data_IF_910306360135
#
_entry.id   IF_910306360135
#
_cell.length_a   1.000
_cell.length_b   1.000
_cell.length_c   1.000
_cell.angle_alpha   90.00
_cell.angle_beta   90.00
_cell.angle_gamma   90.00
#
_symmetry.space_group_name_H-M   'P 1'
#
loop_
_entity.id
_entity.type
_entity.pdbx_description
1 polymer ?
#
# COMPACT_ATOMS: atom_id res chain seq x y z
N UNK A 1 -34.52 -29.60 77.68
CA UNK A 1 -34.85 -28.09 77.07
C UNK A 1 -33.48 -27.86 76.57
N UNK A 2 -33.05 -27.49 74.92
CA UNK A 2 -31.96 -27.11 74.24
C UNK A 2 -30.62 -27.17 75.08
N UNK A 3 -29.86 -28.18 73.89
CA UNK A 3 -29.11 -27.20 72.61
C UNK A 3 -28.19 -28.21 72.14
N UNK A 4 -28.00 -29.14 71.07
CA UNK A 4 -27.13 -28.08 69.95
C UNK A 4 -25.55 -28.36 69.96
N UNK A 5 -25.25 -29.38 68.78
CA UNK A 5 -23.40 -28.82 68.13
C UNK A 5 -23.30 -28.02 68.10
N UNK A 6 -22.25 -27.63 67.26
CA UNK A 6 -20.82 -28.52 66.80
C UNK A 6 -19.31 -27.96 67.25
N UNK A 7 -18.43 -28.67 67.20
CA UNK A 7 -17.81 -28.57 65.89
C UNK A 7 -16.71 -27.78 65.98
N UNK A 8 -15.56 -28.29 66.05
CA UNK A 8 -13.93 -27.76 65.75
C UNK A 8 -13.26 -27.64 64.43
N UNK A 9 -13.55 -26.57 63.40
CA UNK A 9 -13.09 -26.48 62.19
C UNK A 9 -11.90 -26.70 62.49
N UNK A 10 -10.73 -27.41 61.61
CA UNK A 10 -9.76 -27.12 61.22
C UNK A 10 -9.26 -25.59 61.10
N UNK A 11 -7.75 -25.51 61.37
CA UNK A 11 -6.80 -24.15 61.43
C UNK A 11 -6.58 -24.40 60.03
N UNK A 12 -7.19 -23.96 58.97
CA UNK A 12 -6.47 -23.95 57.37
C UNK A 12 -5.52 -22.57 57.59
N UNK A 13 -4.49 -21.94 57.48
CA UNK A 13 -3.78 -21.45 57.77
C UNK A 13 -3.79 -20.51 56.33
N UNK A 14 -4.15 -19.78 55.79
CA UNK A 14 -4.71 -19.01 54.69
C UNK A 14 -3.21 -18.55 53.79
N UNK A 15 -2.51 -19.37 52.94
CA UNK A 15 -1.79 -19.79 51.66
C UNK A 15 -1.25 -18.14 51.59
N UNK A 16 -0.23 -17.80 52.26
CA UNK A 16 0.02 -16.14 51.17
C UNK A 16 0.08 -16.05 49.59
N UNK A 17 -0.79 -15.22 49.32
CA UNK A 17 -1.02 -14.45 47.59
C UNK A 17 0.75 -14.50 47.38
N UNK A 18 1.08 -15.51 46.36
CA UNK A 18 2.28 -15.57 45.87
C UNK A 18 2.48 -14.16 45.02
N UNK A 19 2.89 -13.15 45.44
CA UNK A 19 3.21 -11.82 44.93
C UNK A 19 4.18 -11.85 44.08
N UNK A 20 4.79 -12.84 43.99
CA UNK A 20 6.40 -12.84 42.87
C UNK A 20 6.41 -13.29 41.65
N UNK A 21 4.95 -13.69 41.43
CA UNK A 21 5.12 -13.69 39.80
C UNK A 21 5.20 -12.43 39.25
N UNK A 22 6.45 -12.24 38.82
CA UNK A 22 6.69 -11.25 37.69
C UNK A 22 5.90 -11.76 36.07
N UNK A 23 4.92 -11.05 35.56
CA UNK A 23 4.12 -11.62 34.57
C UNK A 23 5.66 -11.53 33.71
N UNK A 24 5.42 -12.82 33.44
CA UNK A 24 6.60 -12.99 32.71
C UNK A 24 6.55 -12.18 30.86
N UNK A 25 7.34 -11.11 30.62
CA UNK A 25 7.93 -9.95 29.93
C UNK A 25 7.31 -10.92 28.61
N UNK A 26 6.28 -11.17 28.01
CA UNK A 26 5.58 -11.96 26.97
C UNK A 26 6.99 -11.41 25.98
N UNK A 27 7.15 -12.84 25.36
CA UNK A 27 8.47 -12.06 24.99
C UNK A 27 7.71 -12.04 23.40
N UNK A 28 7.75 -10.86 22.99
CA UNK A 28 7.54 -10.59 21.62
C UNK A 28 8.14 -10.06 20.67
N UNK A 29 8.75 -11.63 19.84
CA UNK A 29 9.75 -11.44 19.16
C UNK A 29 9.20 -10.67 17.88
N UNK A 30 10.88 -9.86 18.03
CA UNK A 30 10.63 -8.89 17.08
C UNK A 30 10.92 -9.54 15.52
N UNK A 31 9.93 -9.44 14.87
CA UNK A 31 9.50 -9.71 13.54
C UNK A 31 10.31 -8.26 12.82
N UNK A 32 11.02 -9.44 11.48
CA UNK A 32 11.84 -8.25 10.79
C UNK A 32 11.18 -8.72 9.12
N UNK A 33 10.99 -7.62 8.08
CA UNK A 33 10.39 -8.16 7.36
C UNK A 33 11.64 -8.61 6.34
N UNK A 34 11.05 -9.45 5.43
CA UNK A 34 11.97 -10.23 4.23
C UNK A 34 12.63 -9.13 3.71
N UNK A 35 14.20 -9.57 3.53
CA UNK A 35 14.87 -8.71 2.95
C UNK A 35 14.56 -8.49 1.86
N UNK A 36 13.84 -9.94 0.81
CA UNK A 36 13.63 -8.92 -0.63
C UNK A 36 12.43 -7.45 -0.38
N UNK A 37 11.64 -7.87 0.81
CA UNK A 37 10.62 -6.62 0.55
C UNK A 37 11.69 -5.30 0.81
N UNK A 38 12.53 -5.29 1.92
CA UNK A 38 13.48 -4.35 2.28
C UNK A 38 14.02 -3.79 0.75
N UNK A 39 14.69 -4.45 0.31
CA UNK A 39 15.73 -4.39 -0.82
C UNK A 39 14.82 -3.84 -2.01
N UNK A 40 13.45 -4.62 -2.54
CA UNK A 40 12.32 -3.95 -2.71
C UNK A 40 11.96 -2.02 -2.68
N UNK A 41 11.56 -1.08 -1.38
CA UNK A 41 11.68 -0.45 -0.70
C UNK A 41 12.68 0.38 -1.17
N UNK A 42 14.09 -0.20 -0.82
CA UNK A 42 15.30 0.82 -1.21
C UNK A 42 15.51 0.81 -2.43
N UNK A 43 14.79 -0.45 -3.90
CA UNK A 43 15.22 -0.16 -5.02
C UNK A 43 14.13 1.23 -5.90
N UNK A 44 12.98 0.95 -5.20
CA UNK A 44 11.63 1.80 -5.64
C UNK A 44 11.95 3.42 -4.73
N UNK A 45 12.74 3.58 -3.96
CA UNK A 45 13.15 5.05 -3.29
C UNK A 45 14.37 5.51 -4.52
N UNK A 46 15.16 4.84 -4.58
CA UNK A 46 16.29 5.01 -5.61
C UNK A 46 15.73 5.43 -6.64
N UNK A 47 14.74 4.72 -7.65
CA UNK A 47 14.11 5.05 -8.88
C UNK A 47 13.16 6.57 -8.93
N UNK A 48 12.18 6.44 -7.22
CA UNK A 48 11.36 7.20 -7.20
C UNK A 48 11.85 8.65 -7.11
N UNK A 49 13.43 9.00 -6.54
CA UNK A 49 14.09 9.99 -5.93
C UNK A 49 15.08 10.59 -7.76
N UNK A 50 15.53 9.54 -8.50
CA UNK A 50 15.91 9.66 -9.83
C UNK A 50 14.26 10.06 -11.08
N UNK A 51 13.69 9.40 -10.82
CA UNK A 51 12.52 9.94 -11.72
C UNK A 51 11.63 11.61 -11.14
N UNK A 52 11.92 11.73 -9.83
CA UNK A 52 11.07 12.89 -9.53
C UNK A 52 12.31 13.64 -10.24
N UNK A 53 13.91 14.16 -9.49
CA UNK A 53 14.90 14.63 -10.16
C UNK A 53 14.89 15.32 -11.58
N UNK A 54 14.43 13.75 -12.50
CA UNK A 54 14.85 13.73 -13.99
C UNK A 54 13.18 14.50 -13.96
N UNK A 55 11.88 14.08 -14.14
CA UNK A 55 10.59 14.93 -14.49
C UNK A 55 11.00 16.57 -13.83
N UNK A 56 11.20 16.87 -12.80
CA UNK A 56 11.03 18.07 -12.28
C UNK A 56 12.18 19.03 -13.10
N UNK A 57 13.85 18.93 -13.52
CA UNK A 57 14.57 19.63 -14.02
C UNK A 57 14.94 18.97 -15.20
N UNK A 58 14.49 18.12 -16.06
CA UNK A 58 15.05 17.90 -17.76
C UNK A 58 13.60 17.83 -18.26
N UNK A 59 12.39 17.02 -17.77
CA UNK A 59 11.27 17.12 -18.42
C UNK A 59 10.44 18.44 -17.91
N UNK A 60 9.98 19.42 -16.82
CA UNK A 60 9.53 20.27 -17.17
C UNK A 60 9.76 21.73 -17.67
N UNK A 61 11.23 21.55 -17.83
CA UNK A 61 11.75 23.11 -18.48
C UNK A 61 11.95 22.73 -20.06
N UNK A 62 11.64 21.31 -20.42
CA UNK A 62 11.16 21.23 -21.88
C UNK A 62 10.24 21.07 -22.46
N UNK A 63 9.25 21.14 -21.59
CA UNK A 63 7.66 21.03 -22.14
C UNK A 63 6.90 22.03 -22.83
N UNK A 64 7.84 23.76 -22.67
CA UNK A 64 7.36 24.66 -23.60
C UNK A 64 8.32 24.55 -24.76
N UNK A 65 9.48 24.13 -24.74
CA UNK A 65 9.55 23.59 -26.03
C UNK A 65 9.09 22.68 -27.24
N UNK A 66 8.33 21.91 -26.38
CA UNK A 66 7.18 20.75 -27.26
C UNK A 66 6.10 21.45 -27.74
N UNK A 67 5.67 22.50 -26.68
CA UNK A 67 4.06 23.05 -26.77
C UNK A 67 4.79 24.32 -28.02
N UNK A 68 5.65 24.87 -28.33
CA UNK A 68 5.93 25.70 -29.52
C UNK A 68 6.14 25.03 -30.78
N UNK A 69 6.41 23.54 -30.68
CA UNK A 69 6.55 22.87 -32.48
C UNK A 69 5.72 21.76 -32.28
N UNK A 70 5.00 21.30 -31.34
CA UNK A 70 3.82 20.58 -31.79
C UNK A 70 2.76 20.94 -31.91
N UNK A 71 2.21 20.01 -33.62
CA UNK A 71 0.97 20.58 -33.85
C UNK A 71 -0.19 20.20 -33.01
N UNK A 72 -0.12 21.43 -32.21
CA UNK A 72 -1.28 20.76 -31.11
C UNK A 72 -2.82 21.58 -30.97
N UNK A 73 -3.79 20.60 -31.88
CA UNK A 73 -5.42 20.29 -31.44
C UNK A 73 -5.65 20.34 -29.64
N UNK A 74 -5.59 20.76 -28.14
CA UNK A 74 -5.19 20.49 -27.51
C UNK A 74 -4.82 21.46 -26.23
N UNK A 75 -4.01 22.27 -26.49
CA UNK A 75 -3.39 23.27 -25.66
C UNK A 75 -2.35 23.07 -24.99
N UNK A 76 -1.09 23.84 -24.61
CA UNK A 76 0.12 23.61 -23.65
C UNK A 76 -0.11 22.69 -22.67
N UNK A 77 -1.24 22.92 -21.21
CA UNK A 77 -1.78 22.86 -20.54
C UNK A 77 -1.82 21.04 -20.25
N UNK A 78 -2.08 20.01 -20.93
CA UNK A 78 -1.93 19.07 -20.81
C UNK A 78 -0.71 18.32 -20.65
N UNK A 79 0.27 18.86 -21.43
CA UNK A 79 1.60 18.35 -21.46
C UNK A 79 2.15 18.41 -19.99
N UNK A 80 2.46 19.81 -19.39
CA UNK A 80 2.57 20.20 -18.12
C UNK A 80 2.00 19.20 -16.94
N UNK A 81 0.70 19.32 -17.35
CA UNK A 81 -0.03 18.52 -16.08
C UNK A 81 0.13 17.15 -16.25
N UNK A 82 0.79 16.12 -17.50
CA UNK A 82 1.43 15.07 -17.43
C UNK A 82 2.43 14.63 -16.62
N UNK A 83 3.49 15.84 -16.93
CA UNK A 83 5.02 15.61 -16.33
C UNK A 83 4.16 15.88 -15.06
N UNK A 84 3.86 17.06 -14.32
CA UNK A 84 3.48 17.10 -12.78
C UNK A 84 2.87 15.93 -12.27
N UNK A 85 2.30 15.24 -12.74
CA UNK A 85 1.90 13.63 -12.18
C UNK A 85 2.73 12.71 -12.26
N UNK A 86 3.12 12.47 -13.02
CA UNK A 86 4.75 11.92 -12.79
C UNK A 86 5.27 12.16 -11.76
N UNK A 87 5.62 13.35 -11.72
CA UNK A 87 6.70 14.09 -10.38
C UNK A 87 5.59 13.98 -9.00
N UNK A 88 4.59 13.75 -8.98
CA UNK A 88 3.82 13.27 -7.39
C UNK A 88 3.86 11.91 -7.49
N UNK A 89 3.73 10.99 -8.32
CA UNK A 89 3.38 9.63 -8.66
C UNK A 89 5.40 9.00 -8.23
N UNK A 90 5.90 9.87 -8.23
CA UNK A 90 7.35 9.22 -7.87
C UNK A 90 7.47 9.68 -6.52
N UNK A 91 6.95 10.93 -6.16
CA UNK A 91 6.89 11.32 -4.63
C UNK A 91 6.10 10.24 -3.61
N UNK A 92 5.03 9.72 -4.18
CA UNK A 92 4.27 9.08 -3.76
C UNK A 92 5.21 7.47 -3.66
N UNK A 93 5.49 7.10 -4.90
CA UNK A 93 6.38 6.12 -4.75
C UNK A 93 8.01 6.05 -3.87
N UNK A 94 8.15 6.95 -3.40
CA UNK A 94 9.29 7.10 -2.57
C UNK A 94 9.00 7.39 -1.29
N UNK A 95 7.62 8.04 -0.91
CA UNK A 95 6.96 7.65 0.26
C UNK A 95 6.64 6.32 0.90
N UNK A 96 5.60 5.63 0.00
CA UNK A 96 5.86 4.19 0.04
C UNK A 96 7.10 3.13 0.06
N UNK A 97 7.75 3.25 -0.27
CA UNK A 97 9.16 2.87 -0.48
C UNK A 97 9.79 2.83 0.57
N UNK A 98 9.91 4.22 0.95
CA UNK A 98 10.42 4.61 2.69
C UNK A 98 9.76 3.24 3.53
N UNK A 99 8.60 3.62 3.58
CA UNK A 99 7.21 3.09 4.63
C UNK A 99 7.59 1.49 4.54
N UNK A 100 7.98 0.79 3.32
CA UNK A 100 8.27 -0.51 3.23
C UNK A 100 9.85 -0.73 3.49
N UNK A 101 10.62 -0.33 3.32
CA UNK A 101 12.31 0.15 3.85
C UNK A 101 12.57 -0.24 5.68
N UNK A 102 11.14 0.74 6.23
CA UNK A 102 10.88 0.75 7.42
C UNK A 102 10.12 0.55 8.42
N UNK A 103 9.13 -0.51 7.75
CA UNK A 103 7.85 -0.73 8.14
C UNK A 103 8.00 -1.58 9.73
N UNK A 104 9.20 -2.22 10.32
CA UNK A 104 9.70 -2.44 11.61
C UNK A 104 10.06 -1.04 12.23
N UNK A 105 10.03 0.16 12.18
CA UNK A 105 10.61 1.12 13.05
C UNK A 105 9.55 1.87 13.13
N UNK A 106 9.50 2.30 14.92
CA UNK A 106 8.83 3.44 15.33
C UNK A 106 8.47 4.55 14.47
N UNK A 107 7.70 4.94 14.45
CA UNK A 107 6.57 5.90 13.95
C UNK A 107 7.39 6.25 11.94
N UNK A 108 7.55 4.56 11.31
CA UNK A 108 8.26 4.65 10.00
C UNK A 108 6.87 5.38 9.27
N UNK A 109 5.70 5.38 9.61
CA UNK A 109 4.37 6.15 8.66
C UNK A 109 4.76 7.58 9.24
N UNK A 110 4.79 7.94 10.16
CA UNK A 110 5.45 9.66 10.41
C UNK A 110 6.45 10.00 9.30
N UNK A 111 7.87 8.84 9.33
CA UNK A 111 8.46 9.15 8.38
C UNK A 111 8.35 9.29 7.02
N UNK A 112 7.91 8.35 6.92
CA UNK A 112 7.54 8.21 5.12
C UNK A 112 6.33 9.39 4.95
N UNK A 113 5.45 9.75 5.58
CA UNK A 113 4.08 10.57 5.74
C UNK A 113 5.44 12.18 5.28
N UNK A 114 6.44 12.46 6.27
CA UNK A 114 6.87 13.88 6.61
C UNK A 114 8.15 13.75 5.03
N UNK A 115 8.70 12.76 4.91
CA UNK A 115 9.73 12.51 3.59
C UNK A 115 8.53 13.18 2.03
N UNK A 116 7.39 12.32 2.19
CA UNK A 116 6.58 12.99 1.38
C UNK A 116 6.01 14.21 0.77
N UNK A 117 5.99 14.91 2.00
CA UNK A 117 5.88 16.44 2.16
C UNK A 117 7.37 17.32 2.43
N UNK A 118 7.95 16.73 2.65
CA UNK A 118 8.96 17.70 2.55
C UNK A 118 9.55 17.54 0.67
N UNK A 119 9.31 16.41 0.86
CA UNK A 119 9.81 16.33 -1.05
C UNK A 119 8.57 17.05 -1.90
N UNK A 120 7.39 17.25 -1.40
CA UNK A 120 6.81 18.16 -1.80
C UNK A 120 6.95 19.60 -1.64
N UNK A 121 7.49 19.80 -0.77
CA UNK A 121 7.91 21.50 -0.58
C UNK A 121 9.26 21.76 -1.18
N UNK A 122 10.15 20.81 -1.59
CA UNK A 122 11.45 20.90 -2.27
C UNK A 122 10.76 20.53 -3.97
N UNK A 123 9.71 19.92 -4.19
CA UNK A 123 9.08 20.07 -5.67
C UNK A 123 9.19 21.50 -6.18
N UNK A 124 7.82 22.06 -5.18
CA UNK A 124 7.73 23.62 -5.32
C UNK A 124 8.65 24.81 -5.44
N UNK A 125 9.88 24.70 -4.67
CA UNK A 125 10.86 25.10 -4.44
C UNK A 125 11.61 25.42 -5.16
N UNK A 126 11.99 23.74 -6.07
CA UNK A 126 13.10 24.25 -7.26
C UNK A 126 12.28 24.50 -8.25
N UNK A 127 11.02 24.41 -8.10
CA UNK A 127 10.29 24.45 -9.68
C UNK A 127 10.27 26.20 -10.22
N UNK A 128 10.10 26.78 -8.82
CA UNK A 128 10.09 28.39 -8.65
C UNK A 128 11.28 28.79 -8.91
N UNK A 129 12.50 28.40 -8.17
CA UNK A 129 13.93 28.56 -8.70
C UNK A 129 14.26 28.26 -10.10
N UNK A 130 13.39 27.99 -11.01
CA UNK A 130 13.99 28.11 -12.32
C UNK A 130 15.00 26.15 -12.31
N UNK A 131 15.20 25.61 -11.58
CA UNK A 131 16.39 25.18 -11.99
C UNK A 131 16.41 23.99 -13.21
N UNK A 132 16.80 23.74 -13.92
CA UNK A 132 17.03 23.01 -15.05
C UNK A 132 18.20 23.01 -15.62
N UNK A 133 18.00 21.50 -16.49
CA UNK A 133 19.46 21.08 -16.80
C UNK A 133 20.13 20.03 -16.36
N UNK A 134 21.50 19.66 -16.23
CA UNK A 134 22.08 18.71 -15.49
C UNK A 134 22.95 19.25 -14.36
N UNK A 135 22.53 20.60 -14.34
CA UNK A 135 23.12 21.28 -12.79
C UNK A 135 21.79 21.24 -11.65
N UNK A 136 20.66 21.35 -12.43
CA UNK A 136 19.89 21.31 -12.09
C UNK A 136 19.21 19.80 -11.19
N UNK A 137 19.50 19.20 -12.56
CA UNK A 137 19.11 17.90 -12.02
C UNK A 137 20.38 17.23 -10.83
N UNK A 138 21.56 17.61 -10.32
CA UNK A 138 22.80 16.77 -9.74
C UNK A 138 22.09 17.89 -8.43
N UNK A 139 21.23 18.97 -8.41
CA UNK A 139 21.07 19.68 -7.02
C UNK A 139 19.89 18.74 -6.53
N UNK A 140 18.85 18.60 -7.23
CA UNK A 140 17.65 17.89 -7.22
C UNK A 140 17.87 16.72 -6.24
N UNK A 141 18.58 16.14 -6.93
CA UNK A 141 19.15 14.36 -6.46
C UNK A 141 19.78 14.80 -5.04
N UNK A 142 20.76 15.34 -5.25
CA UNK A 142 21.55 15.98 -3.63
C UNK A 142 20.30 16.47 -2.87
N UNK A 143 19.40 17.03 -3.07
CA UNK A 143 18.21 17.53 -2.26
C UNK A 143 17.43 16.39 -2.00
N UNK A 144 17.01 15.11 -2.54
CA UNK A 144 16.04 14.40 -2.36
C UNK A 144 17.42 13.26 -1.70
N UNK A 145 18.56 12.77 -1.64
CA UNK A 145 19.67 12.58 -1.17
C UNK A 145 19.29 13.12 0.42
N UNK A 146 20.03 14.48 0.59
CA UNK A 146 19.85 14.53 2.18
C UNK A 146 18.60 14.33 2.80
N UNK A 147 17.09 14.84 2.09
CA UNK A 147 16.31 14.18 2.33
C UNK A 147 15.89 12.84 3.01
N UNK A 148 16.21 11.80 2.24
CA UNK A 148 16.58 10.51 2.95
C UNK A 148 17.17 9.84 3.64
N UNK A 149 18.58 10.81 3.95
CA UNK A 149 19.50 10.47 4.74
C UNK A 149 18.91 10.56 6.08
N UNK A 150 18.84 12.17 5.95
CA UNK A 150 17.71 12.44 7.48
C UNK A 150 16.98 11.62 7.66
N UNK A 151 15.64 11.23 6.40
CA UNK A 151 14.72 10.28 7.68
C UNK A 151 15.39 9.00 7.78
N UNK A 152 16.63 8.40 7.25
CA UNK A 152 17.34 6.97 8.00
C UNK A 152 17.86 7.59 9.06
N UNK A 153 18.33 8.74 9.51
CA UNK A 153 18.92 9.72 10.44
C UNK A 153 18.51 9.13 11.58
N UNK A 154 16.71 9.99 11.24
CA UNK A 154 15.99 10.12 12.26
C UNK A 154 15.48 8.15 12.15
N UNK A 155 15.16 7.07 11.87
CA UNK A 155 14.98 6.24 11.75
C UNK A 155 15.98 5.16 12.64
N UNK A 156 17.30 5.53 12.23
CA UNK A 156 18.36 5.13 13.62
C UNK A 156 17.77 5.18 14.87
N UNK A 157 17.45 6.06 14.96
CA UNK A 157 17.05 6.70 16.90
C UNK A 157 15.92 6.10 17.06
N UNK A 158 15.05 5.59 16.20
CA UNK A 158 13.83 5.29 16.76
C UNK A 158 14.10 3.36 17.29
N UNK A 159 13.78 2.71 18.66
CA UNK A 159 13.83 1.20 18.67
C UNK A 159 13.05 0.87 17.89
N UNK A 160 13.99 -0.53 17.16
CA UNK A 160 13.21 -1.49 16.60
C UNK A 160 12.07 -2.08 17.58
N UNK A 161 11.55 -3.06 16.88
CA UNK A 161 10.74 -3.82 17.95
C UNK A 161 8.74 -3.40 17.97
N UNK A 162 8.37 -3.48 17.02
CA UNK A 162 7.12 -3.35 16.94
C UNK A 162 6.15 -4.63 16.66
N UNK A 163 5.14 -4.80 17.35
CA UNK A 163 4.35 -6.08 17.16
C UNK A 163 4.12 -6.36 15.56
N UNK A 164 4.56 -7.39 15.22
CA UNK A 164 4.35 -8.23 14.17
C UNK A 164 2.92 -7.37 13.27
N UNK A 165 1.72 -7.91 13.61
CA UNK A 165 1.01 -7.30 13.08
C UNK A 165 0.50 -5.55 12.85
N UNK A 166 1.40 -5.19 13.25
CA UNK A 166 1.10 -3.30 13.33
C UNK A 166 2.42 -3.12 11.81
N UNK A 167 3.16 -4.15 11.53
CA UNK A 167 4.29 -4.00 10.65
C UNK A 167 3.68 -4.17 9.40
N UNK A 168 2.88 -5.66 9.37
CA UNK A 168 1.80 -6.58 8.46
C UNK A 168 0.77 -5.49 8.02
N UNK A 169 0.13 -4.72 8.96
CA UNK A 169 -0.97 -3.62 8.69
C UNK A 169 -0.57 -2.13 7.68
N UNK A 170 0.67 -1.82 8.02
CA UNK A 170 1.74 -1.08 6.90
C UNK A 170 2.11 -1.42 5.46
N UNK A 171 2.40 -2.78 5.95
CA UNK A 171 2.44 -3.33 4.48
C UNK A 171 1.26 -3.59 3.90
N UNK A 172 0.34 -3.67 4.35
CA UNK A 172 -1.14 -4.05 3.46
C UNK A 172 -1.51 -2.44 3.14
N UNK A 173 -1.05 -1.33 4.02
CA UNK A 173 -1.49 0.09 3.44
C UNK A 173 -0.45 0.25 2.25
N UNK A 174 1.16 0.28 2.41
CA UNK A 174 1.30 0.37 1.41
C UNK A 174 0.68 -0.53 -0.23
N UNK A 175 0.84 -2.39 -0.27
CA UNK A 175 0.26 -2.69 -0.77
C UNK A 175 -0.68 -2.37 -1.55
N UNK A 176 -1.86 -1.81 -1.15
CA UNK A 176 -3.28 -1.25 -1.25
C UNK A 176 -2.79 0.38 -2.00
N UNK A 177 -2.26 0.60 -1.77
CA UNK A 177 -2.18 2.26 -1.96
C UNK A 177 -1.31 1.92 -3.15
N UNK A 178 -0.32 1.47 -3.47
CA UNK A 178 0.77 1.37 -4.42
C UNK A 178 -0.32 0.51 -5.78
N UNK A 179 -0.81 -0.50 -5.34
CA UNK A 179 -1.84 -1.57 -6.73
C UNK A 179 -3.03 -0.31 -7.19
N UNK A 180 -3.58 0.30 -6.21
CA UNK A 180 -4.38 1.51 -6.63
C UNK A 180 -3.84 2.63 -7.73
N UNK A 181 -3.10 3.41 -7.31
CA UNK A 181 -1.98 4.34 -7.73
C UNK A 181 -1.39 3.63 -8.99
N UNK A 182 -0.99 2.51 -9.04
CA UNK A 182 -0.01 2.02 -10.43
C UNK A 182 -0.33 2.40 -11.87
N UNK A 183 -1.96 2.53 -12.14
CA UNK A 183 -1.62 2.31 -13.00
C UNK A 183 -2.42 3.95 -13.42
N UNK A 184 -2.68 5.08 -12.58
CA UNK A 184 -2.74 6.26 -12.80
C UNK A 184 -1.89 7.15 -13.30
N UNK A 185 -0.70 6.92 -13.28
CA UNK A 185 0.06 7.58 -14.41
C UNK A 185 -0.25 7.69 -15.82
N UNK A 186 -0.78 6.75 -16.59
CA UNK A 186 -1.10 6.68 -17.62
C UNK A 186 -2.50 7.22 -17.51
N UNK A 187 -3.17 7.57 -16.99
CA UNK A 187 -4.55 8.47 -17.14
C UNK A 187 -4.03 9.52 -17.95
N UNK A 188 -2.93 10.45 -18.17
CA UNK A 188 -2.56 11.54 -19.06
C UNK A 188 -2.02 11.05 -20.13
N UNK A 189 -1.85 11.62 -21.42
CA UNK A 189 -1.52 11.60 -22.72
C UNK A 189 -1.48 13.04 -23.46
N UNK A 190 -1.02 12.81 -24.82
CA UNK A 190 -1.10 13.96 -26.04
C UNK A 190 -1.25 12.98 -27.20
N UNK A 191 -2.31 13.75 -27.88
CA UNK A 191 -2.54 12.89 -29.28
C UNK A 191 -1.60 12.56 -30.07
N UNK A 192 -1.29 11.73 -30.92
CA UNK A 192 -0.47 11.17 -31.54
C UNK A 192 0.33 11.54 -32.43
N UNK A 193 -0.02 13.08 -32.72
CA UNK A 193 0.79 14.04 -33.96
C UNK A 193 1.89 14.12 -33.12
N UNK A 194 1.69 14.34 -32.00
CA UNK A 194 2.58 15.13 -30.57
C UNK A 194 3.60 14.38 -30.58
N UNK A 195 3.58 13.27 -30.34
CA UNK A 195 4.82 12.32 -29.78
C UNK A 195 5.98 12.64 -30.72
N UNK A 196 6.18 12.52 -31.93
CA UNK A 196 7.88 12.83 -32.19
C UNK A 196 8.56 14.05 -31.74
N UNK A 197 7.92 15.22 -30.98
CA UNK A 197 8.13 16.22 -30.32
C UNK A 197 9.02 15.77 -29.06
N UNK A 198 8.32 15.28 -28.39
CA UNK A 198 8.48 14.26 -26.96
C UNK A 198 9.62 13.78 -26.80
N UNK A 199 10.48 14.63 -25.11
CA UNK A 199 11.61 13.99 -25.20
C UNK A 199 11.41 12.71 -24.79
N UNK A 200 12.20 12.14 -25.03
CA UNK A 200 12.58 10.39 -24.96
C UNK A 200 12.61 10.05 -23.57
N UNK A 201 12.19 10.72 -22.74
CA UNK A 201 12.67 10.06 -21.27
C UNK A 201 11.38 10.34 -20.75
N UNK A 202 10.22 10.88 -21.41
CA UNK A 202 8.75 10.85 -20.78
C UNK A 202 7.84 9.65 -21.06
N UNK A 203 8.10 8.93 -22.17
CA UNK A 203 7.74 7.59 -22.27
C UNK A 203 8.41 6.69 -21.25
N UNK A 204 9.79 6.77 -20.99
CA UNK A 204 10.72 6.17 -19.74
C UNK A 204 10.24 6.08 -18.81
N UNK A 205 9.76 7.37 -18.03
CA UNK A 205 9.05 7.69 -16.64
C UNK A 205 7.80 7.13 -16.65
N UNK A 206 7.07 7.47 -17.54
CA UNK A 206 5.68 7.09 -17.84
C UNK A 206 5.18 5.31 -17.58
N UNK A 207 6.46 4.55 -18.24
CA UNK A 207 6.50 3.29 -17.96
C UNK A 207 6.74 2.09 -16.82
N UNK A 208 8.36 2.83 -15.90
CA UNK A 208 8.82 2.79 -15.24
C UNK A 208 8.44 3.07 -13.56
N UNK A 209 7.78 4.32 -14.00
CA UNK A 209 6.72 4.13 -12.61
C UNK A 209 5.75 3.38 -12.05
N UNK A 210 5.25 3.15 -13.49
CA UNK A 210 3.97 2.28 -12.37
C UNK A 210 4.18 1.11 -12.60
N UNK A 211 5.72 0.19 -13.05
CA UNK A 211 6.22 -0.97 -12.87
C UNK A 211 6.86 -0.52 -11.25
N UNK A 212 7.38 0.24 -10.87
CA UNK A 212 7.63 0.16 -9.53
C UNK A 212 6.91 -0.22 -8.40
N UNK A 213 5.40 0.73 -8.74
CA UNK A 213 4.27 0.43 -7.53
C UNK A 213 3.99 -0.73 -7.50
N UNK A 214 4.22 -1.35 -8.34
CA UNK A 214 3.37 -3.11 -8.83
C UNK A 214 4.16 -3.72 -8.11
N UNK A 215 5.84 -3.62 -8.63
CA UNK A 215 6.42 -4.67 -7.63
C UNK A 215 6.91 -3.98 -6.18
N UNK A 216 6.53 -2.92 -5.74
CA UNK A 216 5.97 -2.86 -4.51
C UNK A 216 4.77 -3.49 -4.02
N UNK A 217 3.74 -3.46 -4.31
CA UNK A 217 2.71 -3.91 -4.14
C UNK A 217 2.80 -5.60 -3.97
N UNK A 218 3.70 -6.12 -4.48
CA UNK A 218 3.62 -7.41 -4.45
C UNK A 218 4.81 -7.83 -3.51
N UNK A 219 5.73 -7.04 -3.42
CA UNK A 219 6.89 -7.30 -2.22
C UNK A 219 5.82 -6.69 -1.07
N UNK A 220 5.30 -6.29 -1.22
CA UNK A 220 4.40 -5.75 0.28
C UNK A 220 3.12 -6.42 0.93
N UNK A 221 2.62 -7.12 -0.39
CA UNK A 221 1.70 -8.09 0.28
C UNK A 221 1.80 -9.05 0.19
N UNK A 222 3.13 -9.65 0.20
CA UNK A 222 4.32 -11.09 0.23
C UNK A 222 4.07 -10.58 1.64
N UNK A 223 4.78 -10.20 2.23
CA UNK A 223 5.08 -9.78 3.71
C UNK A 223 4.39 -9.58 4.49
N UNK A 224 2.88 -8.70 3.67
CA UNK A 224 2.04 -8.79 4.90
C UNK A 224 1.37 -10.00 5.53
N UNK A 225 1.39 -11.36 4.42
CA UNK A 225 1.01 -12.09 4.91
C UNK A 225 0.95 -13.18 5.88
N UNK A 226 0.52 -13.59 6.51
CA UNK A 226 1.24 -14.36 8.06
C UNK A 226 2.04 -15.28 7.34
N UNK A 227 2.01 -16.27 6.65
CA UNK A 227 3.14 -17.22 6.13
C UNK A 227 3.57 -16.07 4.65
N UNK A 228 4.53 -15.55 4.68
CA UNK A 228 5.58 -14.77 3.58
C UNK A 228 6.14 -15.92 2.53
N UNK A 229 5.51 -16.16 1.27
CA UNK A 229 6.08 -17.00 0.27
C UNK A 229 7.61 -16.37 -0.10
N UNK A 230 8.02 -17.48 -0.48
CA UNK A 230 9.28 -16.93 -1.08
C UNK A 230 9.49 -15.85 -1.93
N UNK A 231 10.58 -15.24 -2.22
CA UNK A 231 10.31 -13.84 -2.77
C UNK A 231 10.34 -13.90 -4.47
N UNK A 232 10.75 -15.12 -4.79
CA UNK A 232 9.91 -15.14 -6.24
C UNK A 232 8.80 -15.80 -6.71
N UNK A 233 7.69 -15.67 -5.45
CA UNK A 233 6.44 -15.77 -5.97
C UNK A 233 5.77 -14.27 -5.94
N UNK A 234 5.86 -13.59 -4.49
CA UNK A 234 5.76 -12.11 -5.40
C UNK A 234 6.36 -11.64 -6.25
N UNK A 235 7.75 -11.43 -7.07
CA UNK A 235 8.18 -11.01 -7.93
C UNK A 235 7.43 -11.74 -9.15
N UNK A 236 7.41 -13.44 -9.88
CA UNK A 236 6.41 -14.00 -10.24
C UNK A 236 4.70 -13.49 -10.52
N UNK A 237 3.95 -13.13 -9.29
CA UNK A 237 2.62 -12.42 -9.81
C UNK A 237 3.28 -10.77 -9.97
N UNK A 238 3.84 -10.32 -9.89
CA UNK A 238 3.90 -8.79 -10.96
C UNK A 238 4.61 -8.83 -11.89
N UNK A 239 5.21 -10.00 -12.19
CA UNK A 239 5.96 -9.58 -14.12
C UNK A 239 4.54 -9.18 -15.09
N UNK A 240 3.69 -9.93 -14.97
CA UNK A 240 2.25 -9.80 -15.35
C UNK A 240 1.56 -8.60 -15.45
N UNK A 241 0.61 -8.20 -14.38
CA UNK A 241 0.47 -6.93 -14.48
C UNK A 241 1.74 -5.39 -14.65
N UNK A 242 3.18 -5.57 -14.30
CA UNK A 242 4.11 -4.94 -14.34
C UNK A 242 4.59 -4.78 -15.75
N UNK A 243 4.46 -5.88 -16.84
CA UNK A 243 4.64 -5.63 -18.38
C UNK A 243 3.64 -5.42 -19.44
N UNK A 244 1.76 -5.52 -18.54
CA UNK A 244 1.31 -4.65 -18.89
C UNK A 244 1.09 -3.73 -18.80
N UNK A 245 0.97 -2.48 -17.42
CA UNK A 245 1.61 -1.71 -17.29
C UNK A 245 2.49 -1.01 -18.12
N UNK A 246 4.10 -1.59 -17.81
CA UNK A 246 5.26 -1.17 -18.76
C UNK A 246 4.88 -1.04 -20.31
N UNK A 247 4.61 -1.87 -20.68
CA UNK A 247 3.68 -2.01 -22.01
C UNK A 247 2.82 -0.94 -22.70
N UNK A 248 1.89 -0.70 -21.30
CA UNK A 248 1.21 0.99 -21.83
C UNK A 248 1.40 1.89 -21.63
N UNK A 249 2.70 2.17 -20.52
CA UNK A 249 3.41 3.26 -20.29
C UNK A 249 4.40 3.68 -21.88
N UNK A 250 4.88 2.53 -22.44
CA UNK A 250 5.86 2.51 -23.59
C UNK A 250 4.98 2.90 -24.45
N UNK A 251 3.91 2.35 -25.09
CA UNK A 251 2.86 3.03 -26.31
C UNK A 251 2.31 4.03 -26.06
N UNK A 252 2.21 4.67 -24.50
CA UNK A 252 1.52 5.64 -24.51
C UNK A 252 3.00 6.90 -24.47
N UNK A 253 3.88 6.60 -24.88
CA UNK A 253 5.33 7.09 -25.03
C UNK A 253 5.76 7.03 -26.63
N UNK A 254 5.12 5.76 -27.26
CA UNK A 254 5.54 5.79 -28.51
C UNK A 254 4.36 6.51 -29.46
N UNK A 255 3.60 7.14 -29.44
CA UNK A 255 2.43 7.91 -30.37
C UNK A 255 1.12 7.32 -30.41
N UNK A 256 1.04 6.50 -29.51
CA UNK A 256 -0.37 5.70 -29.29
C UNK A 256 -1.42 6.44 -28.92
N UNK A 257 -2.76 6.75 -29.42
CA UNK A 257 -3.12 7.64 -28.91
C UNK A 257 -4.01 7.67 -27.52
N UNK A 258 -4.09 8.43 -26.44
CA UNK A 258 -4.76 8.72 -25.76
C UNK A 258 -6.07 7.64 -25.19
N UNK A 259 -6.87 7.61 -26.12
CA UNK A 259 -8.10 6.86 -26.36
C UNK A 259 -8.00 5.33 -26.07
N UNK A 260 -6.77 5.07 -26.65
CA UNK A 260 -6.45 3.37 -26.45
C UNK A 260 -5.16 3.14 -24.98
N UNK A 261 -4.57 4.20 -25.00
CA UNK A 261 -3.59 3.74 -24.23
C UNK A 261 -4.15 4.09 -22.37
N UNK A 262 -5.00 4.69 -22.03
CA UNK A 262 -5.81 5.15 -20.86
C UNK A 262 -6.36 3.76 -20.83
N UNK A 263 -6.90 3.15 -21.65
CA UNK A 263 -7.58 1.49 -21.05
C UNK A 263 -6.19 1.51 -19.76
N UNK A 264 -4.83 1.51 -19.89
CA UNK A 264 -4.50 1.11 -18.71
C UNK A 264 -5.40 0.96 -17.34
N UNK A 265 -5.27 2.52 -17.61
CA UNK A 265 -6.34 3.50 -16.24
C UNK A 265 -7.37 2.41 -15.24
N UNK A 266 -7.91 1.38 -16.59
CA UNK A 266 -8.97 0.64 -16.03
C UNK A 266 -8.69 -0.26 -14.86
N UNK A 267 -7.32 -0.62 -14.89
CA UNK A 267 -6.94 -1.57 -13.72
C UNK A 267 -6.35 -1.32 -12.78
N UNK A 268 -6.80 0.02 -12.14
CA UNK A 268 -6.27 0.76 -11.19
C UNK A 268 -7.50 -0.13 -9.70
N UNK A 269 -8.75 -0.16 -10.12
CA UNK A 269 -9.33 -0.94 -8.77
C UNK A 269 -9.46 -2.41 -9.20
N UNK A 270 -9.41 -3.36 -10.22
CA UNK A 270 -8.96 -4.56 -10.27
C UNK A 270 -7.85 -5.09 -9.73
N UNK A 271 -6.47 -3.92 -10.06
CA UNK A 271 -4.82 -4.44 -9.21
C UNK A 271 -5.51 -4.39 -7.56
N UNK A 272 -6.48 -3.33 -7.23
CA UNK A 272 -6.03 -3.14 -5.74
C UNK A 272 -7.46 -4.51 -5.03
N UNK A 273 -8.13 -4.93 -5.71
CA UNK A 273 -8.78 -5.88 -5.65
C UNK A 273 -8.25 -7.30 -5.32
N UNK A 274 -7.23 -7.57 -6.33
CA UNK A 274 -6.37 -8.78 -6.50
C UNK A 274 -5.34 -8.39 -5.40
N UNK A 275 -5.17 -7.41 -4.62
CA UNK A 275 -4.25 -7.58 -3.81
C UNK A 275 -4.79 -7.43 -2.20
N UNK A 276 -6.13 -6.94 -2.12
CA UNK A 276 -7.03 -7.34 -0.84
C UNK A 276 -7.62 -9.02 -1.18
N UNK A 277 -7.56 -9.53 -2.26
CA UNK A 277 -7.71 -10.90 -1.97
C UNK A 277 -6.47 -11.85 -1.32
N UNK A 278 -5.39 -10.94 -1.95
CA UNK A 278 -4.04 -11.91 -1.37
C UNK A 278 -3.80 -12.06 0.24
N UNK A 279 -4.34 -10.55 0.62
CA UNK A 279 -4.58 -10.25 1.86
C UNK A 279 -5.46 -11.55 2.79
N UNK A 280 -6.54 -11.46 2.23
CA UNK A 280 -7.43 -12.32 2.96
C UNK A 280 -7.31 -13.55 2.66
N UNK A 281 -6.52 -13.96 1.81
CA UNK A 281 -6.79 -15.79 0.87
C UNK A 281 -5.68 -15.93 2.13
N UNK A 282 -6.05 -17.41 3.29
CA UNK A 282 -5.34 -18.16 3.65
C UNK A 282 -5.41 -19.33 2.84
N UNK A 283 -6.18 -20.08 2.62
CA UNK A 283 -6.65 -20.96 1.76
C UNK A 283 -7.37 -20.79 0.21
N UNK A 284 -6.37 -21.45 -0.89
CA UNK A 284 -7.47 -21.28 -1.89
C UNK A 284 -8.31 -22.17 -2.25
N UNK A 285 -9.83 -21.79 -2.08
CA UNK A 285 -11.02 -22.50 -2.27
C UNK A 285 -11.57 -22.34 -3.87
N UNK A 286 -12.84 -23.00 -4.36
CA UNK A 286 -12.82 -22.95 -5.69
C UNK A 286 -13.74 -21.82 -5.95
N UNK A 287 -14.81 -21.62 -4.56
CA UNK A 287 -15.78 -20.57 -4.34
C UNK A 287 -14.78 -19.35 -4.20
N UNK A 288 -13.91 -19.31 -3.56
CA UNK A 288 -13.59 -18.19 -3.01
C UNK A 288 -12.49 -17.51 -3.93
N UNK A 289 -11.67 -18.43 -5.00
CA UNK A 289 -11.27 -18.11 -6.24
C UNK A 289 -12.23 -17.22 -7.58
N UNK A 290 -13.32 -17.77 -7.45
CA UNK A 290 -14.61 -17.20 -8.11
C UNK A 290 -15.06 -16.32 -7.42
N UNK A 291 -15.10 -16.00 -6.43
CA UNK A 291 -15.34 -14.68 -6.02
C UNK A 291 -14.74 -13.66 -6.46
N UNK A 292 -13.54 -13.74 -6.08
CA UNK A 292 -12.60 -13.03 -6.30
C UNK A 292 -12.23 -12.24 -7.74
N UNK A 293 -11.80 -13.53 -8.61
CA UNK A 293 -12.24 -13.71 -9.92
C UNK A 293 -13.61 -12.30 -10.51
N UNK A 294 -14.42 -12.90 -9.74
CA UNK A 294 -16.03 -11.72 -9.98
C UNK A 294 -15.74 -10.67 -10.17
N UNK A 295 -15.02 -10.49 -8.51
CA UNK A 295 -15.33 -8.73 -7.75
C UNK A 295 -13.97 -8.32 -8.64
N UNK A 296 -13.03 -9.11 -9.29
CA UNK A 296 -11.71 -8.58 -10.00
C UNK A 296 -12.25 -7.65 -11.51
N UNK A 297 -13.18 -8.61 -12.41
CA UNK A 297 -13.79 -8.25 -13.33
C UNK A 297 -14.67 -7.12 -12.97
N UNK A 298 -15.72 -7.25 -12.09
CA UNK A 298 -16.44 -6.34 -11.59
C UNK A 298 -15.50 -4.73 -10.91
N UNK A 299 -14.58 -4.97 -10.68
CA UNK A 299 -13.75 -4.08 -10.85
C UNK A 299 -13.17 -3.24 -12.15
N UNK A 300 -13.16 -3.16 -12.77
CA UNK A 300 -13.28 -2.62 -14.37
C UNK A 300 -13.84 -1.21 -14.42
N UNK A 301 -15.23 -1.97 -14.50
CA UNK A 301 -16.42 -0.66 -14.46
C UNK A 301 -16.07 0.10 -13.08
N UNK A 302 -16.01 -0.56 -12.00
CA UNK A 302 -15.75 0.33 -11.21
C UNK A 302 -14.51 1.10 -10.58
N UNK A 303 -13.78 1.41 -12.02
CA UNK A 303 -12.58 2.21 -12.21
C UNK A 303 -13.45 3.53 -12.50
N UNK A 304 -14.29 3.56 -13.23
CA UNK A 304 -14.94 4.48 -13.70
C UNK A 304 -15.06 5.72 -12.34
N UNK A 305 -16.16 5.71 -11.63
CA UNK A 305 -16.50 5.90 -10.77
C UNK A 305 -14.96 6.34 -9.72
N UNK A 306 -14.05 5.47 -9.21
CA UNK A 306 -13.06 6.24 -8.46
C UNK A 306 -11.94 7.38 -9.75
N UNK A 307 -12.31 7.18 -10.56
CA UNK A 307 -11.77 8.35 -11.81
C UNK A 307 -12.46 9.78 -11.86
N UNK A 308 -14.01 9.26 -11.66
CA UNK A 308 -14.65 10.71 -11.13
C UNK A 308 -14.73 11.43 -9.82
N UNK A 309 -14.68 10.42 -9.03
CA UNK A 309 -14.34 11.10 -7.76
C UNK A 309 -12.92 11.62 -7.20
N UNK A 310 -12.39 11.08 -7.59
CA UNK A 310 -10.65 11.66 -8.17
C UNK A 310 -10.15 12.93 -8.80
N UNK A 311 -11.07 13.31 -9.74
CA UNK A 311 -11.30 14.12 -10.63
C UNK A 311 -11.83 15.53 -9.62
N UNK A 312 -13.38 15.17 -8.96
CA UNK A 312 -13.78 15.87 -8.35
C UNK A 312 -13.11 16.48 -6.81
N UNK A 313 -12.05 15.63 -6.66
CA UNK A 313 -11.60 16.11 -5.10
C UNK A 313 -10.55 17.03 -5.66
N UNK A 314 -9.97 16.20 -6.74
CA UNK A 314 -8.35 16.84 -7.15
C UNK A 314 -8.53 18.43 -7.43
N UNK A 315 -9.54 18.84 -7.41
CA UNK A 315 -10.12 20.60 -7.23
C UNK A 315 -9.57 20.93 -5.83
N UNK A 316 -9.42 20.52 -4.89
CA UNK A 316 -9.55 20.87 -3.43
C UNK A 316 -7.98 20.34 -3.25
N UNK A 317 -7.13 19.47 -3.75
CA UNK A 317 -6.06 18.86 -3.19
C UNK A 317 -4.42 19.35 -4.35
N UNK A 318 -4.80 19.51 -5.77
CA UNK A 318 -3.72 19.84 -7.11
C UNK A 318 -4.33 21.63 -6.82
N UNK A 319 -5.11 22.27 -6.98
CA UNK A 319 -5.21 23.18 -6.95
C UNK A 319 -3.97 24.30 -5.84
N UNK A 320 -4.10 23.32 -4.67
CA UNK A 320 -2.78 23.95 -3.56
C UNK A 320 -1.18 23.68 -4.13
N UNK A 321 -1.42 22.29 -4.63
CA UNK A 321 0.43 21.91 -5.55
C UNK A 321 0.64 23.15 -6.52
N UNK A 322 -0.21 22.97 -7.23
CA UNK A 322 0.23 23.83 -8.41
C UNK A 322 0.49 25.74 -7.42
N UNK A 323 -0.17 25.99 -6.92
CA UNK A 323 -0.04 27.40 -6.12
C UNK A 323 1.60 27.29 -5.20
N UNK A 324 1.60 26.06 -4.59
CA UNK A 324 3.20 25.68 -4.21
C UNK A 324 4.25 25.50 -4.67
N UNK A 325 3.99 25.14 -6.40
CA UNK A 325 4.79 25.03 -7.40
C UNK A 325 5.03 26.21 -8.07
N UNK A 326 3.99 27.82 -7.65
CA UNK A 326 4.11 28.97 -8.01
C UNK A 326 3.15 28.78 -9.69
N UNK A 327 2.30 28.14 -10.35
CA UNK A 327 1.70 27.88 -11.59
C UNK A 327 0.19 27.85 -10.95
N UNK A 328 -0.31 27.90 -12.13
CA UNK A 328 -2.00 27.95 -12.50
C UNK A 328 -2.75 26.71 -13.16
N UNK A 329 -3.27 25.91 -12.28
CA UNK A 329 -4.26 24.92 -12.54
C UNK A 329 -4.83 25.33 -13.76
N UNK A 330 -4.33 24.58 -14.92
CA UNK A 330 -4.36 24.71 -16.27
C UNK A 330 -6.10 24.50 -16.56
N UNK A 331 -6.73 24.90 -17.26
CA UNK A 331 -8.46 25.43 -17.43
C UNK A 331 -8.61 24.46 -17.94
N UNK A 332 -7.94 23.40 -18.89
CA UNK A 332 -8.64 22.30 -19.55
C UNK A 332 -8.25 20.82 -18.81
N UNK A 333 -7.62 20.90 -17.89
CA UNK A 333 -6.76 20.29 -17.43
C UNK A 333 -7.11 19.46 -15.96
N UNK A 334 -7.33 17.82 -15.97
CA UNK A 334 -7.90 17.50 -14.13
C UNK A 334 -6.57 16.81 -13.92
N UNK A 335 -5.99 16.77 -12.92
CA UNK A 335 -5.16 15.95 -12.40
C UNK A 335 -5.92 14.52 -11.56
N UNK A 336 -5.16 13.35 -11.82
CA UNK A 336 -6.45 12.80 -11.13
C UNK A 336 -5.81 12.11 -9.73
N UNK A 337 -4.04 11.97 -10.37
CA UNK A 337 -3.48 11.23 -9.19
C UNK A 337 -3.19 11.62 -7.52
N UNK A 338 -3.29 13.11 -7.43
CA UNK A 338 -2.81 13.42 -6.01
C UNK A 338 -4.61 12.83 -5.31
N UNK A 339 -5.50 13.28 -5.63
CA UNK A 339 -6.86 12.72 -5.15
C UNK A 339 -6.46 11.43 -4.84
N UNK A 340 -6.86 10.36 -5.91
CA UNK A 340 -6.78 9.10 -6.13
C UNK A 340 -5.50 8.38 -5.04
N UNK A 341 -4.13 9.32 -4.93
CA UNK A 341 -3.19 8.73 -3.63
C UNK A 341 -3.80 8.99 -2.32
N UNK A 342 -4.65 9.92 -2.24
CA UNK A 342 -5.42 10.17 -0.83
C UNK A 342 -6.39 9.44 -0.42
N UNK A 343 -7.42 9.06 -1.47
CA UNK A 343 -7.92 7.70 -1.59
C UNK A 343 -7.64 6.55 -1.02
N UNK A 344 -6.45 6.04 -1.86
CA UNK A 344 -5.78 4.60 -2.09
C UNK A 344 -5.66 4.35 -0.21
N UNK A 345 -4.55 5.71 -0.11
CA UNK A 345 -4.02 5.80 1.33
C UNK A 345 -5.37 5.44 2.32
N UNK A 346 -5.91 6.10 2.36
CA UNK A 346 -7.30 5.94 3.90
C UNK A 346 -8.04 4.73 3.41
N UNK A 347 -8.62 4.14 1.94
CA UNK A 347 -8.72 2.46 1.93
C UNK A 347 -7.69 1.65 2.26
N UNK A 348 -6.28 1.71 2.55
CA UNK A 348 -5.11 1.08 2.66
C UNK A 348 -5.54 1.51 4.21
N UNK A 349 -5.71 2.30 5.12
CA UNK A 349 -5.81 2.38 6.52
C UNK A 349 -7.00 1.28 6.88
N UNK A 350 -8.36 1.83 5.99
CA UNK A 350 -9.60 1.15 6.36
C UNK A 350 -9.47 -0.94 6.58
N UNK A 351 -8.56 -1.47 5.50
CA UNK A 351 -8.97 -2.64 4.76
C UNK A 351 -7.81 -3.36 5.93
N UNK A 352 -6.61 -2.80 6.37
CA UNK A 352 -5.33 -3.08 6.84
C UNK A 352 -5.87 -4.02 8.31
N UNK A 353 -6.64 -3.39 9.27
CA UNK A 353 -6.89 -3.46 10.59
C UNK A 353 -7.96 -5.06 10.07
N UNK A 354 -8.87 -5.12 9.10
CA UNK A 354 -9.76 -5.98 8.83
C UNK A 354 -9.02 -7.00 8.02
N UNK A 355 -8.19 -6.86 7.23
CA UNK A 355 -7.37 -7.99 6.51
C UNK A 355 -6.12 -8.42 7.72
N UNK A 356 -5.42 -7.90 8.70
CA UNK A 356 -4.35 -8.27 9.55
C UNK A 356 -5.08 -8.35 11.22
N UNK A 357 -5.72 -9.73 11.72
CA UNK A 357 -6.18 -9.31 12.65
C UNK A 357 -5.49 -9.40 13.63
N UNK A 358 -5.77 -8.61 14.86
CA UNK A 358 -4.83 -8.43 16.16
C UNK A 358 -4.46 -9.85 16.79
N UNK A 359 -3.15 -10.18 17.03
CA UNK A 359 -2.25 -11.41 17.37
C UNK A 359 -2.62 -11.62 18.83
N UNK A 360 -3.13 -11.18 19.66
CA UNK A 360 -3.59 -10.67 21.07
C UNK A 360 -4.62 -10.88 21.31
N UNK A 361 -6.04 -11.41 20.51
CA UNK A 361 -7.47 -11.64 20.84
C UNK A 361 -6.84 -13.40 21.19
N UNK A 362 -7.90 -13.78 22.37
CA UNK A 362 -7.29 -15.35 22.42
C UNK A 362 -8.65 -15.67 21.57
N UNK A 363 -8.39 -16.77 21.09
CA UNK A 363 -8.69 -17.52 20.09
C UNK A 363 -10.27 -18.21 21.40
N UNK A 364 -11.46 -17.98 21.17
CA UNK A 364 -12.48 -18.81 21.92
C UNK A 364 -12.03 -20.26 21.53
N UNK A 365 -11.13 -20.68 22.22
CA UNK A 365 -10.88 -21.97 21.83
C UNK A 365 -11.88 -22.57 22.27
N UNK A 366 -12.69 -23.36 21.53
CA UNK A 366 -13.67 -24.62 21.82
C UNK A 366 -12.69 -25.26 22.89
N UNK A 367 -13.86 -24.39 24.04
CA UNK A 367 -13.76 -25.47 25.51
C UNK A 367 -13.21 -26.88 25.15
N UNK A 368 -12.14 -27.37 26.38
CA UNK A 368 -11.62 -28.28 25.76
C UNK A 368 -13.02 -29.66 26.01
N UNK A 369 -13.07 -30.33 25.42
CA UNK A 369 -14.37 -31.22 25.17
C UNK A 369 -14.47 -31.53 27.08
N UNK A 370 -15.33 -31.43 28.02
CA UNK A 370 -15.27 -31.34 29.28
C UNK A 370 -15.29 -32.81 29.07
N UNK A 371 -13.87 -33.23 29.38
CA UNK A 371 -13.92 -34.66 30.52
C UNK A 371 -15.00 -34.83 30.96
N UNK A 372 -15.85 -35.74 30.95
CA UNK A 372 -16.87 -36.15 31.60
C UNK A 372 -16.51 -36.18 33.34
N UNK A 373 -17.59 -35.93 34.38
CA UNK A 373 -16.88 -35.44 35.27
C UNK A 373 -16.82 -37.55 35.62
N UNK A 374 -16.47 -37.86 36.90
CA UNK A 374 -16.11 -39.34 36.98
C UNK A 374 -18.08 -39.14 37.56
N UNK A 375 -18.75 -40.35 36.83
CA UNK A 375 -19.78 -40.70 37.14
C UNK A 375 -19.69 -41.31 38.89
N UNK A 376 -20.64 -40.71 39.42
CA UNK A 376 -20.53 -41.75 40.71
C UNK A 376 -21.12 -43.16 40.89
N UNK A 377 -20.27 -44.04 41.05
CA UNK A 377 -20.19 -45.58 41.41
C UNK A 377 -21.45 -46.10 41.97
N UNK A 378 -22.99 -46.36 41.66
CA UNK A 378 -24.34 -46.42 42.42
C UNK A 378 -25.16 -46.19 42.05
N UNK A 379 -25.49 -45.74 40.05
CA UNK A 379 -26.57 -45.90 39.49
C UNK A 379 -26.84 -47.13 39.08
N UNK A 380 -28.77 -47.55 39.74
CA UNK A 380 -28.97 -49.15 39.32
C UNK A 380 -28.94 -48.99 37.99
N UNK A 381 -28.76 -49.70 37.35
CA UNK A 381 -29.47 -50.49 35.52
C UNK A 381 -30.43 -50.46 35.41
N UNK A 382 -31.50 -49.69 34.45
CA UNK A 382 -32.77 -49.77 34.12
C UNK A 382 -33.07 -51.19 33.85
N UNK A 383 -34.05 -52.03 34.53
CA UNK A 383 -34.50 -52.88 33.55
C UNK A 383 -34.81 -53.34 31.68
N UNK A 384 -34.52 -54.17 31.43
CA UNK A 384 -34.81 -54.37 30.03
C UNK A 384 -36.21 -54.28 29.46
N UNK A 385 -37.12 -53.92 28.86
CA UNK A 385 -38.11 -54.07 28.20
C UNK A 385 -37.89 -55.16 27.71
N UNK A 386 -38.57 -56.53 27.57
CA UNK A 386 -38.98 -57.10 26.32
C UNK A 386 -39.64 -56.85 25.08
N UNK A 387 -39.32 -56.85 24.28
CA UNK A 387 -39.54 -57.14 22.93
C UNK A 387 -41.18 -57.69 22.82
N UNK A 388 -42.43 -56.32 22.57
CA UNK A 388 -43.79 -57.35 22.21
C UNK A 388 -43.81 -57.23 20.73
N UNK A 389 -43.73 -58.38 20.31
CA UNK A 389 -44.41 -58.95 18.96
C UNK A 389 -44.88 -58.24 17.80
N UNK A 390 -44.39 -58.62 16.94
CA UNK A 390 -45.71 -58.59 15.85
C UNK A 390 -46.91 -58.94 15.90
N UNK A 391 -47.83 -59.06 15.21
CA UNK A 391 -47.91 -59.38 13.49
C UNK A 391 -48.19 -58.30 12.67
#
# INVERSE_FOLDING_TARGET
MSSAHPGSTSDREPAAPDSDREPAASGVEPWSPPIGTRLAGLAGLAVAVTAWAYTLTILTPRMPIVADRAPMPGGDGELFLWVAELRWAAILLAALSLLTALAHRRGALLLAAGTGTLLLGVDGAVERAGLAGSVGLAVTLGLGAAVLALAGRLARWRAPGIPAHVVRRRLAIVAVAAACCAPLPLAQGTPGVNHPFLPAGLPLVTAVLPVFLVVLAAFAVGAARHRPPRPLVPLAGALLPAAVLGGFGTATGAGVEPGNTSIGVLLAVPLGVVVVALLRLHRPDRRTVALWTGLTLAGLPGTVPLVIVSVVVSIFVSAPLFALAGTSYPADGVAVLPAAALLALVAGGLIAPLTVPHSGQPSPAAAPPSTAAPLPAGAPLPAAVPAAGQP
#
